data_IF_360006745576
#
_entry.id   IF_360006745576
#
_cell.length_a   1.000
_cell.length_b   1.000
_cell.length_c   1.000
_cell.angle_alpha   90.00
_cell.angle_beta   90.00
_cell.angle_gamma   90.00
#
_symmetry.space_group_name_H-M   'P 1'
#
loop_
_entity.id
_entity.type
_entity.pdbx_description
1 polymer ?
#
# COMPACT_ATOMS: atom_id res chain seq x y z
N UNK A 1 65.53 13.39 -34.28
CA UNK A 1 65.35 13.34 -32.88
C UNK A 1 64.17 12.44 -32.10
N UNK A 2 63.98 11.48 -32.28
CA UNK A 2 62.88 10.67 -31.60
C UNK A 2 63.40 10.71 -30.14
N UNK A 3 61.92 11.13 -29.60
CA UNK A 3 61.71 11.54 -28.05
C UNK A 3 61.37 10.14 -27.19
N UNK A 4 61.80 9.41 -26.63
CA UNK A 4 61.67 8.19 -25.95
C UNK A 4 60.21 8.82 -24.90
N UNK A 5 59.15 7.95 -25.27
CA UNK A 5 57.75 8.32 -24.85
C UNK A 5 58.02 7.45 -23.48
N UNK A 6 57.91 8.39 -22.11
CA UNK A 6 58.19 7.29 -20.91
C UNK A 6 57.11 6.49 -20.38
N UNK A 7 57.32 5.35 -20.55
CA UNK A 7 56.20 4.48 -19.98
C UNK A 7 55.26 4.53 -19.27
N UNK A 8 55.96 4.78 -17.96
CA UNK A 8 55.21 5.42 -17.17
C UNK A 8 54.34 5.80 -16.90
N UNK A 9 54.37 7.53 -18.38
CA UNK A 9 53.12 7.97 -18.00
C UNK A 9 51.77 7.22 -18.54
N UNK A 10 52.25 6.63 -19.69
CA UNK A 10 50.73 5.52 -19.93
C UNK A 10 50.31 4.68 -18.99
N UNK A 11 50.98 4.17 -17.96
CA UNK A 11 50.57 3.50 -16.90
C UNK A 11 49.67 4.13 -15.24
N UNK A 12 50.27 5.32 -15.43
CA UNK A 12 49.32 6.04 -14.34
C UNK A 12 48.19 6.96 -15.29
N UNK A 13 47.82 7.16 -16.29
CA UNK A 13 46.58 7.44 -16.84
C UNK A 13 45.90 6.23 -17.14
N UNK A 14 45.81 4.89 -17.09
CA UNK A 14 45.07 4.01 -17.38
C UNK A 14 44.75 3.69 -15.87
N UNK A 15 45.63 3.81 -14.79
CA UNK A 15 44.99 3.77 -13.26
C UNK A 15 44.04 4.40 -12.75
N UNK A 16 43.84 5.99 -13.43
CA UNK A 16 43.41 6.35 -13.41
C UNK A 16 41.39 6.61 -13.61
N UNK A 17 41.52 5.73 -14.89
CA UNK A 17 40.02 5.78 -15.60
C UNK A 17 39.76 4.66 -14.94
N UNK A 18 40.10 3.72 -14.36
CA UNK A 18 39.27 2.81 -13.17
C UNK A 18 38.12 3.10 -12.32
N UNK A 19 38.29 4.63 -11.81
CA UNK A 19 37.25 4.74 -10.81
C UNK A 19 36.13 5.48 -11.01
N UNK A 20 35.41 5.46 -12.80
CA UNK A 20 34.37 5.65 -12.65
C UNK A 20 33.62 4.49 -11.84
N UNK A 21 33.70 4.54 -10.76
CA UNK A 21 32.27 3.82 -9.95
C UNK A 21 31.37 3.68 -10.74
N UNK A 22 31.05 2.31 -11.17
CA UNK A 22 29.58 2.37 -12.14
C UNK A 22 28.57 2.31 -10.44
N UNK A 23 28.12 3.46 -9.64
CA UNK A 23 26.98 3.53 -9.06
C UNK A 23 25.36 2.75 -9.52
N UNK A 24 26.06 1.74 -9.29
CA UNK A 24 24.29 0.73 -9.73
C UNK A 24 23.55 1.82 -9.13
N UNK A 25 22.65 2.16 -9.47
CA UNK A 25 21.31 2.92 -8.82
C UNK A 25 20.87 1.74 -7.73
N UNK A 26 20.83 2.42 -6.36
CA UNK A 26 20.67 1.45 -5.43
C UNK A 26 19.11 2.12 -5.66
N UNK A 27 18.22 0.51 -6.18
CA UNK A 27 17.39 0.25 -5.97
C UNK A 27 16.48 0.29 -4.42
N UNK A 28 16.19 1.30 -4.38
CA UNK A 28 15.23 1.59 -2.64
C UNK A 28 13.96 0.47 -3.05
N UNK A 29 14.25 -0.01 -1.74
CA UNK A 29 12.88 -0.74 -1.30
C UNK A 29 12.08 0.00 -1.26
N UNK A 30 10.67 -0.74 -1.05
CA UNK A 30 9.33 0.00 -1.25
C UNK A 30 8.74 0.51 0.14
N UNK A 31 9.74 -0.20 0.95
CA UNK A 31 10.08 0.17 2.70
C UNK A 31 10.87 1.65 2.10
N UNK A 32 11.99 1.66 2.19
CA UNK A 32 12.85 2.93 2.27
C UNK A 32 12.24 4.31 1.45
N UNK A 33 11.31 4.29 0.51
CA UNK A 33 10.58 4.83 -0.60
C UNK A 33 9.82 5.46 0.57
N UNK A 34 8.70 4.76 1.28
CA UNK A 34 7.99 4.80 1.97
C UNK A 34 8.39 5.48 3.06
N UNK A 35 9.18 5.29 4.14
CA UNK A 35 10.12 5.98 5.11
C UNK A 35 10.58 7.28 4.81
N UNK A 36 10.77 7.08 3.77
CA UNK A 36 11.33 8.97 3.20
C UNK A 36 10.77 9.20 3.23
N UNK A 37 9.75 9.61 2.61
CA UNK A 37 7.96 9.84 2.37
C UNK A 37 8.07 10.78 3.84
N UNK A 38 7.91 9.41 5.13
CA UNK A 38 7.07 10.26 6.29
C UNK A 38 8.34 10.86 6.72
N UNK A 39 9.69 10.90 7.17
CA UNK A 39 10.80 11.28 7.36
C UNK A 39 11.28 12.93 7.44
N UNK A 40 10.31 12.74 5.29
CA UNK A 40 10.38 14.17 4.84
C UNK A 40 9.06 15.40 5.08
N UNK A 41 7.65 14.58 5.52
CA UNK A 41 6.53 15.22 5.27
C UNK A 41 5.89 15.30 6.71
N UNK A 42 6.34 14.22 7.21
CA UNK A 42 6.08 14.05 8.83
C UNK A 42 7.17 13.88 10.27
N UNK A 43 8.10 14.95 9.89
CA UNK A 43 8.90 14.27 10.62
C UNK A 43 9.18 14.38 12.08
N UNK A 44 8.35 14.46 12.62
CA UNK A 44 7.74 14.54 13.68
C UNK A 44 7.13 13.64 14.79
N UNK A 45 6.61 12.55 13.17
CA UNK A 45 6.46 11.12 13.04
C UNK A 45 7.03 10.33 14.04
N UNK A 46 7.19 9.71 14.99
CA UNK A 46 8.40 8.65 15.39
C UNK A 46 7.95 7.53 15.13
N UNK A 47 6.58 6.81 14.83
CA UNK A 47 6.19 5.80 14.55
C UNK A 47 6.67 4.34 13.71
N UNK A 48 6.76 3.51 13.92
CA UNK A 48 6.66 2.57 13.25
C UNK A 48 6.14 2.41 11.82
N UNK A 49 6.86 2.55 10.56
CA UNK A 49 6.31 2.48 9.34
C UNK A 49 5.53 1.23 9.35
N UNK A 50 4.42 0.89 8.42
CA UNK A 50 4.02 -0.81 8.10
C UNK A 50 3.56 -0.41 6.84
N UNK A 51 4.11 -1.31 6.28
CA UNK A 51 3.76 -1.83 4.63
C UNK A 51 2.37 -3.18 5.01
N UNK A 52 0.90 -2.60 4.59
CA UNK A 52 0.37 -3.83 4.78
C UNK A 52 -0.38 -4.47 3.48
N UNK A 53 -0.17 -3.83 2.44
CA UNK A 53 0.16 -4.15 0.90
C UNK A 53 0.88 -3.72 -0.22
N UNK A 54 1.21 -4.18 -1.28
CA UNK A 54 1.13 -3.66 -2.76
C UNK A 54 0.72 -4.47 -3.90
N UNK A 55 0.36 -3.63 -4.52
CA UNK A 55 -0.30 -3.65 -5.69
C UNK A 55 0.42 -3.15 -7.26
N UNK A 56 0.57 -3.79 -8.26
CA UNK A 56 0.69 -3.11 -9.61
C UNK A 56 -0.40 -3.22 -9.78
N UNK A 57 -0.33 -1.24 -10.54
CA UNK A 57 -1.46 -0.84 -11.00
C UNK A 57 -1.25 0.06 -12.20
N UNK A 58 -1.39 -0.28 -13.29
CA UNK A 58 -0.78 -0.46 -14.75
C UNK A 58 0.22 -0.07 -14.61
N UNK A 59 0.87 1.35 -15.00
CA UNK A 59 2.46 1.64 -14.79
C UNK A 59 2.89 2.10 -13.94
N UNK A 60 2.24 1.71 -12.82
CA UNK A 60 2.49 2.00 -11.28
C UNK A 60 2.06 1.10 -10.07
N UNK A 61 2.57 1.50 -9.41
CA UNK A 61 2.48 0.73 -7.81
C UNK A 61 1.85 1.04 -6.66
N UNK A 62 0.27 0.67 -6.29
CA UNK A 62 0.00 0.93 -5.19
C UNK A 62 0.46 0.59 -4.27
N UNK A 63 0.57 1.21 -2.80
CA UNK A 63 1.50 0.80 -1.40
C UNK A 63 0.24 1.46 -0.45
N UNK A 64 -0.31 0.29 0.09
CA UNK A 64 -0.85 0.77 1.87
C UNK A 64 -0.27 0.40 2.59
N UNK A 65 -0.13 1.78 3.45
CA UNK A 65 0.88 2.03 4.72
C UNK A 65 0.18 2.20 5.82
N UNK A 66 0.96 2.18 7.41
CA UNK A 66 0.74 3.15 8.41
C UNK A 66 1.83 3.72 9.24
N UNK A 67 1.59 4.70 9.39
CA UNK A 67 3.12 5.19 10.43
C UNK A 67 2.33 5.99 11.54
N UNK A 68 2.12 4.79 12.85
CA UNK A 68 1.30 5.63 13.83
C UNK A 68 2.20 6.29 14.87
N UNK A 69 1.42 7.59 15.22
CA UNK A 69 1.84 8.19 16.01
C UNK A 69 1.79 8.43 17.40
N UNK A 70 0.69 7.34 17.93
CA UNK A 70 0.55 6.58 19.14
C UNK A 70 -0.74 7.88 19.68
N UNK A 71 -1.14 9.10 19.01
CA UNK A 71 -2.35 9.56 19.59
C UNK A 71 -3.67 9.22 19.68
N UNK A 72 -3.96 7.56 19.64
CA UNK A 72 -5.10 6.83 19.39
C UNK A 72 -5.69 7.18 17.89
N UNK A 73 -5.11 7.96 17.33
CA UNK A 73 -5.97 8.07 15.65
C UNK A 73 -5.43 7.05 14.65
N UNK A 74 -6.00 6.15 14.66
CA UNK A 74 -5.22 5.23 13.78
C UNK A 74 -5.61 5.70 11.76
N UNK A 75 -4.81 5.99 11.11
CA UNK A 75 -5.05 6.34 9.57
C UNK A 75 -4.08 5.43 8.65
N UNK A 76 -4.82 5.40 7.47
CA UNK A 76 -3.86 4.26 6.57
C UNK A 76 -3.37 5.59 5.21
N UNK A 77 -2.54 5.09 5.02
CA UNK A 77 -2.19 5.91 3.70
C UNK A 77 -2.00 4.81 2.31
N UNK A 78 -2.72 4.90 1.39
CA UNK A 78 -2.89 4.87 0.03
C UNK A 78 -1.60 5.07 -0.33
N UNK A 79 -0.34 5.10 -0.99
CA UNK A 79 0.25 5.82 -1.84
C UNK A 79 0.32 5.79 -3.43
N UNK A 80 0.27 6.19 -4.62
CA UNK A 80 0.39 5.52 -5.86
C UNK A 80 1.97 6.05 -5.98
N UNK A 81 2.79 4.95 -6.31
CA UNK A 81 4.23 5.64 -7.04
C UNK A 81 4.36 4.73 -8.62
N UNK A 82 4.70 6.03 -9.32
CA UNK A 82 5.03 6.45 -10.97
C UNK A 82 6.53 4.79 -11.04
N UNK A 83 6.40 4.10 -12.49
CA UNK A 83 7.79 3.74 -12.70
C UNK A 83 9.26 3.83 -11.93
N UNK A 84 9.67 5.53 -12.13
CA UNK A 84 10.66 5.81 -11.39
C UNK A 84 10.82 5.45 -10.02
N UNK A 85 9.79 5.13 -9.28
CA UNK A 85 9.39 4.46 -7.66
C UNK A 85 9.24 5.62 -7.05
N UNK A 86 8.66 6.87 -7.41
CA UNK A 86 7.96 8.22 -6.62
C UNK A 86 6.83 8.17 -6.55
N UNK A 87 6.44 8.14 -5.05
CA UNK A 87 5.59 8.77 -4.75
C UNK A 87 4.80 10.01 -5.17
N UNK A 88 3.74 9.88 -6.29
CA UNK A 88 3.12 10.86 -7.10
C UNK A 88 1.84 11.29 -6.14
N UNK A 89 1.47 10.49 -5.70
CA UNK A 89 0.18 10.84 -5.02
C UNK A 89 -0.16 9.70 -3.64
N UNK A 90 -1.00 10.24 -2.27
CA UNK A 90 -1.04 9.89 -1.77
C UNK A 90 -3.28 10.11 -1.27
N UNK A 91 -3.40 8.72 -0.46
CA UNK A 91 -4.75 9.20 -0.21
C UNK A 91 -4.91 8.55 1.17
N UNK A 92 -6.00 9.25 2.07
CA UNK A 92 -5.80 8.85 3.74
C UNK A 92 -6.91 8.38 3.51
N UNK A 93 -7.35 7.12 4.15
CA UNK A 93 -8.27 6.48 4.53
C UNK A 93 -8.10 5.39 6.10
N UNK A 94 -9.71 5.70 6.57
CA UNK A 94 -9.75 5.13 8.17
C UNK A 94 -9.34 3.49 8.03
N UNK A 95 -9.49 3.44 9.57
CA UNK A 95 -8.73 1.75 9.91
C UNK A 95 -9.88 1.35 10.55
N UNK A 96 -10.56 -0.06 10.46
CA UNK A 96 -11.35 -0.41 11.47
C UNK A 96 -11.16 -0.33 12.64
N UNK A 97 -12.07 -0.27 13.50
CA UNK A 97 -12.29 0.26 15.27
C UNK A 97 -12.58 -0.75 16.07
N UNK A 98 -13.78 -1.12 15.53
CA UNK A 98 -14.56 -2.34 16.17
C UNK A 98 -14.83 -3.29 15.30
N UNK A 99 -15.36 -2.96 14.10
CA UNK A 99 -15.41 -4.00 12.73
C UNK A 99 -13.86 -4.77 12.35
N UNK A 100 -14.19 -5.86 11.76
CA UNK A 100 -13.51 -6.75 10.88
C UNK A 100 -12.45 -6.06 10.23
N UNK A 101 -13.08 -4.70 9.55
CA UNK A 101 -12.50 -3.97 8.65
C UNK A 101 -13.44 -3.03 8.28
N UNK A 102 -12.93 -2.14 7.18
CA UNK A 102 -13.42 -1.02 6.39
C UNK A 102 -12.80 -0.98 5.06
N UNK A 103 -14.02 -0.33 4.13
CA UNK A 103 -13.80 -0.50 2.83
C UNK A 103 -13.39 1.10 2.38
N UNK A 104 -12.38 1.19 2.31
CA UNK A 104 -11.79 3.04 1.77
C UNK A 104 -12.33 2.64 0.30
N UNK A 105 -12.55 3.57 -0.28
CA UNK A 105 -12.41 3.36 -2.20
C UNK A 105 -12.17 4.79 -2.74
N UNK A 106 -11.81 4.76 -3.59
CA UNK A 106 -11.54 5.51 -4.59
C UNK A 106 -11.66 5.30 -6.12
N UNK A 107 -11.85 6.70 -6.90
CA UNK A 107 -12.32 6.19 -8.40
C UNK A 107 -11.24 7.49 -8.55
N UNK A 108 -10.42 6.68 -9.68
CA UNK A 108 -8.84 7.47 -10.10
C UNK A 108 -8.88 6.57 -11.66
N UNK A 109 -8.62 7.41 -12.69
CA UNK A 109 -8.32 7.12 -13.94
C UNK A 109 -8.87 6.13 -14.28
N UNK A 110 -10.63 6.00 -14.07
CA UNK A 110 -11.39 5.20 -14.72
C UNK A 110 -11.61 3.76 -13.76
N UNK A 111 -10.84 3.62 -12.84
CA UNK A 111 -10.78 1.93 -12.05
C UNK A 111 -11.06 2.41 -10.64
N UNK A 112 -12.22 1.98 -10.14
CA UNK A 112 -12.55 1.63 -8.88
C UNK A 112 -11.80 1.22 -7.40
N UNK A 113 -10.57 1.28 -6.72
CA UNK A 113 -9.96 0.84 -6.25
C UNK A 113 -10.31 0.79 -4.36
N UNK A 114 -10.24 -0.20 -4.53
CA UNK A 114 -10.59 -0.62 -2.66
C UNK A 114 -9.57 -0.85 -1.57
N UNK A 115 -9.77 -0.46 -0.78
CA UNK A 115 -8.44 -0.70 0.06
C UNK A 115 -8.98 -0.81 1.21
N UNK A 116 -8.20 -1.08 2.10
CA UNK A 116 -8.08 -1.04 3.78
C UNK A 116 -7.04 -2.00 4.74
N UNK A 117 -7.31 -2.23 6.29
CA UNK A 117 -6.69 -3.53 7.26
C UNK A 117 -7.56 -3.74 7.47
N UNK A 118 -7.38 -5.08 8.34
CA UNK A 118 -8.26 -5.91 9.18
C UNK A 118 -7.63 -5.82 10.55
N UNK A 119 -8.76 -5.81 11.28
CA UNK A 119 -8.63 -6.19 12.83
C UNK A 119 -8.00 -7.78 13.38
N UNK A 120 -7.94 -8.08 14.29
CA UNK A 120 -7.78 -9.64 14.97
C UNK A 120 -8.94 -9.61 15.39
N UNK A 121 -10.13 -8.97 15.57
CA UNK A 121 -11.39 -9.56 15.72
C UNK A 121 -12.48 -8.22 15.02
N UNK A 122 -13.67 -8.69 15.79
CA UNK A 122 -14.38 -8.02 15.26
C UNK A 122 -15.51 -8.28 16.77
N UNK A 123 -16.49 -6.79 16.76
CA UNK A 123 -17.41 -6.72 18.20
C UNK A 123 -18.74 -7.02 17.70
N UNK A 124 -19.62 -8.58 17.47
CA UNK A 124 -20.57 -8.58 17.60
C UNK A 124 -21.40 -7.28 18.48
N UNK A 125 -22.40 -7.00 17.55
CA UNK A 125 -23.59 -5.98 18.44
C UNK A 125 -24.56 -6.66 19.42
N UNK A 126 -24.66 -7.60 18.94
CA UNK A 126 -25.27 -9.01 19.48
C UNK A 126 -25.45 -10.27 19.30
N UNK A 127 -24.58 -10.75 20.46
CA UNK A 127 -24.38 -10.46 21.86
C UNK A 127 -23.87 -8.98 22.41
N UNK A 128 -23.62 -8.60 21.98
CA UNK A 128 -22.14 -7.41 22.44
C UNK A 128 -20.69 -7.98 22.90
N UNK A 129 -20.36 -8.66 22.13
CA UNK A 129 -19.36 -9.27 22.21
C UNK A 129 -18.27 -9.36 20.74
N UNK A 130 -16.71 -9.24 21.78
CA UNK A 130 -16.01 -9.19 21.17
C UNK A 130 -15.33 -11.08 20.56
N UNK A 131 -15.10 -11.17 19.00
CA UNK A 131 -15.10 -12.13 18.57
C UNK A 131 -13.69 -12.04 17.49
N UNK A 132 -12.79 -13.03 17.98
CA UNK A 132 -11.48 -13.17 17.04
C UNK A 132 -11.46 -13.44 15.60
N UNK A 133 -10.82 -13.15 14.94
CA UNK A 133 -11.23 -13.39 13.23
C UNK A 133 -9.43 -13.88 12.93
N UNK A 134 -9.90 -14.65 11.92
CA UNK A 134 -8.58 -15.04 11.08
C UNK A 134 -8.27 -14.99 9.32
N UNK A 135 -8.07 -13.55 9.18
CA UNK A 135 -8.53 -13.13 8.00
C UNK A 135 -6.91 -13.70 6.86
N UNK A 136 -7.66 -14.64 5.96
CA UNK A 136 -6.25 -15.58 5.36
C UNK A 136 -6.66 -14.80 3.78
N UNK A 137 -8.08 -15.02 3.58
CA UNK A 137 -8.56 -14.62 1.69
C UNK A 137 -9.41 -13.46 2.08
N UNK A 138 -9.61 -12.63 0.80
CA UNK A 138 -10.53 -11.27 0.46
C UNK A 138 -11.04 -11.89 -0.71
N UNK A 139 -12.32 -12.50 -0.87
CA UNK A 139 -13.18 -12.23 -2.04
C UNK A 139 -13.84 -10.65 -2.65
N UNK A 140 -13.98 -9.87 -3.19
CA UNK A 140 -14.48 -8.63 -4.02
C UNK A 140 -15.40 -9.34 -5.04
N UNK A 141 -16.61 -8.96 -5.68
CA UNK A 141 -17.66 -8.59 -6.49
C UNK A 141 -18.02 -7.28 -7.12
N UNK A 142 -17.84 -7.11 -7.96
CA UNK A 142 -18.35 -5.78 -8.99
C UNK A 142 -19.39 -6.01 -9.95
N UNK A 143 -20.19 -4.99 -9.64
CA UNK A 143 -21.46 -5.49 -10.17
C UNK A 143 -21.48 -5.66 -11.58
N UNK A 144 -20.54 -5.16 -12.55
CA UNK A 144 -20.02 -5.30 -13.82
C UNK A 144 -19.08 -7.20 -14.19
N UNK A 145 -19.57 -8.15 -12.65
CA UNK A 145 -19.05 -9.37 -12.79
C UNK A 145 -17.69 -9.95 -12.41
N UNK A 146 -17.01 -8.53 -12.94
CA UNK A 146 -15.40 -8.76 -12.07
C UNK A 146 -15.12 -9.34 -11.09
N UNK A 147 -14.43 -10.33 -10.60
CA UNK A 147 -14.06 -11.05 -9.50
C UNK A 147 -12.94 -11.03 -9.22
N UNK A 148 -12.61 -11.09 -8.30
CA UNK A 148 -11.00 -10.91 -7.51
C UNK A 148 -11.21 -11.85 -6.53
N UNK A 149 -10.02 -13.06 -5.86
CA UNK A 149 -9.70 -13.61 -5.09
C UNK A 149 -8.10 -13.15 -4.96
N UNK A 150 -7.72 -12.91 -3.49
CA UNK A 150 -6.56 -12.73 -3.11
C UNK A 150 -6.04 -13.25 -2.11
N UNK A 151 -4.90 -13.98 -1.90
CA UNK A 151 -4.48 -14.19 -0.32
C UNK A 151 -3.95 -12.89 0.37
N UNK A 152 -4.21 -12.64 1.56
CA UNK A 152 -4.04 -11.36 2.46
C UNK A 152 -3.74 -11.48 3.63
N UNK A 153 -2.91 -10.80 4.65
CA UNK A 153 -2.43 -10.47 5.88
C UNK A 153 -3.03 -9.90 6.81
N UNK A 154 -2.48 -8.39 6.21
CA UNK A 154 -3.09 -7.27 7.32
C UNK A 154 -3.94 -6.42 6.90
N UNK A 155 -3.92 -6.38 5.13
CA UNK A 155 -4.72 -5.56 4.26
C UNK A 155 -4.98 -5.74 3.20
N UNK A 156 -5.40 -5.27 2.17
CA UNK A 156 -6.06 -5.37 0.92
C UNK A 156 -5.53 -4.04 0.23
N UNK A 157 -5.31 -4.42 -1.33
CA UNK A 157 -5.85 -3.12 -1.96
C UNK A 157 -6.58 -3.94 -3.67
N UNK A 158 -7.46 -3.97 -3.69
CA UNK A 158 -8.27 -4.57 -4.95
C UNK A 158 -8.40 -3.28 -6.01
N UNK A 159 -8.68 -3.77 -7.11
CA UNK A 159 -9.18 -2.65 -7.91
C UNK A 159 -10.08 -2.95 -9.42
N UNK A 160 -10.83 -2.48 -9.58
CA UNK A 160 -11.80 -2.43 -11.31
C UNK A 160 -10.99 -2.32 -12.22
N UNK A 161 -11.04 -2.21 -13.57
CA UNK A 161 -10.92 -1.86 -14.32
C UNK A 161 -11.81 -0.40 -15.26
N UNK A 162 -12.77 -0.49 -14.39
CA UNK A 162 -13.83 0.56 -14.64
C UNK A 162 -14.56 0.91 -13.23
N UNK A 163 -15.35 1.82 -13.52
CA UNK A 163 -15.86 2.41 -12.60
C UNK A 163 -17.20 1.37 -11.97
N UNK A 164 -17.17 0.21 -11.88
CA UNK A 164 -18.35 -0.32 -11.50
C UNK A 164 -18.70 -0.04 -9.68
N UNK A 165 -19.61 -0.58 -9.25
CA UNK A 165 -20.08 -0.57 -8.10
C UNK A 165 -19.57 -2.02 -7.54
N UNK A 166 -18.92 -2.14 -5.77
CA UNK A 166 -18.97 -3.15 -5.16
C UNK A 166 -19.84 -3.96 -5.04
N UNK A 167 -20.58 -5.32 -5.29
CA UNK A 167 -21.30 -6.18 -5.37
C UNK A 167 -21.51 -6.28 -3.51
N UNK A 168 -19.96 -7.36 -3.32
CA UNK A 168 -19.60 -7.79 -2.39
C UNK A 168 -18.26 -7.82 -1.99
N UNK A 169 -17.94 -7.70 -0.54
CA UNK A 169 -16.76 -7.89 -0.03
C UNK A 169 -17.21 -9.28 0.65
N UNK A 170 -16.20 -10.16 0.90
CA UNK A 170 -16.22 -10.94 1.74
C UNK A 170 -14.99 -11.87 2.18
N UNK A 171 -14.51 -12.11 3.39
CA UNK A 171 -13.44 -12.05 4.41
C UNK A 171 -13.43 -13.55 4.75
N UNK A 172 -12.17 -14.98 4.72
CA UNK A 172 -12.12 -15.98 4.86
C UNK A 172 -11.40 -15.93 5.35
N UNK A 173 -11.08 -17.64 6.51
CA UNK A 173 -10.17 -18.50 6.58
C UNK A 173 -9.19 -19.35 5.49
N UNK A 174 -8.12 -19.69 6.58
CA UNK A 174 -7.26 -20.78 5.57
C UNK A 174 -8.27 -21.86 5.17
N UNK A 175 -9.23 -22.30 5.66
CA UNK A 175 -10.19 -23.14 5.31
C UNK A 175 -11.30 -22.98 4.51
N UNK A 176 -11.32 -21.78 4.21
CA UNK A 176 -12.88 -21.04 3.43
C UNK A 176 -13.91 -20.60 4.17
N UNK A 177 -13.94 -20.51 5.60
CA UNK A 177 -15.13 -20.19 6.56
C UNK A 177 -15.19 -18.72 6.32
N UNK A 178 -16.35 -18.05 6.13
CA UNK A 178 -16.22 -16.73 6.33
C UNK A 178 -16.65 -16.38 7.62
N UNK A 179 -15.59 -15.04 7.86
CA UNK A 179 -14.70 -14.30 9.01
C UNK A 179 -16.24 -13.37 9.28
N UNK A 180 -16.11 -12.29 8.06
CA UNK A 180 -16.91 -11.05 7.76
C UNK A 180 -17.13 -11.09 6.35
N UNK A 181 -18.03 -9.96 6.13
CA UNK A 181 -18.94 -9.30 4.82
C UNK A 181 -18.96 -8.00 4.74
N UNK A 182 -19.80 -7.67 3.94
CA UNK A 182 -19.71 -6.32 3.48
C UNK A 182 -21.40 -6.29 4.01
N UNK A 183 -21.94 -7.26 4.66
CA UNK A 183 -23.27 -6.81 5.33
C UNK A 183 -22.94 -6.71 7.24
N UNK A 184 -22.14 -6.99 7.55
CA UNK A 184 -21.70 -6.96 8.70
C UNK A 184 -21.34 -5.67 8.82
N UNK A 185 -20.67 -4.97 7.99
CA UNK A 185 -20.27 -3.36 8.05
C UNK A 185 -21.65 -2.43 7.88
N UNK A 186 -22.26 -2.71 6.93
CA UNK A 186 -23.84 -2.44 7.07
C UNK A 186 -24.46 -1.90 8.82
N UNK A 187 -24.18 -3.40 9.47
CA UNK A 187 -24.55 -3.62 10.61
C UNK A 187 -23.76 -2.24 11.76
N UNK A 188 -22.92 -1.68 11.68
CA UNK A 188 -22.11 -1.18 12.00
C UNK A 188 -22.32 0.38 11.46
N UNK A 189 -23.26 0.75 10.39
CA UNK A 189 -23.33 1.83 9.96
C UNK A 189 -22.58 2.73 8.78
N UNK A 190 -21.34 1.14 8.41
CA UNK A 190 -19.99 1.53 7.72
C UNK A 190 -20.57 0.77 6.26
N UNK A 191 -19.96 1.48 5.67
CA UNK A 191 -20.08 0.21 4.40
C UNK A 191 -19.15 0.82 3.65
N UNK A 192 -19.00 2.25 3.11
CA UNK A 192 -17.42 2.31 2.04
C UNK A 192 -17.54 3.72 2.93
N UNK A 193 -16.00 4.34 2.74
CA UNK A 193 -15.39 5.27 2.98
C UNK A 193 -15.11 5.82 2.24
N UNK A 194 -15.50 6.67 1.15
CA UNK A 194 -14.96 7.08 0.18
C UNK A 194 -14.01 8.49 -0.15
N UNK A 195 -12.88 8.67 -0.45
CA UNK A 195 -11.36 8.95 -0.12
C UNK A 195 -10.90 9.57 -1.21
N UNK A 196 -9.96 10.58 -1.33
CA UNK A 196 -9.41 10.87 -3.13
C UNK A 196 -7.94 11.34 -2.92
N UNK A 197 -7.53 10.74 -3.96
CA UNK A 197 -6.14 10.71 -4.26
C UNK A 197 -6.20 12.48 -4.06
N UNK A 198 -5.10 12.74 -3.35
CA UNK A 198 -3.54 14.16 -3.52
C UNK A 198 -2.31 14.05 -4.12
N UNK A 199 -2.11 15.15 -4.63
CA UNK A 199 -0.61 15.34 -4.85
C UNK A 199 0.02 15.41 -4.02
N UNK A 200 1.13 14.43 -4.00
CA UNK A 200 2.37 14.88 -3.12
C UNK A 200 3.11 15.87 -3.77
N UNK A 201 3.41 17.08 -3.13
CA UNK A 201 4.46 18.31 -3.26
C UNK A 201 5.24 17.13 -2.98
N UNK A 202 6.99 17.34 -3.87
CA UNK A 202 8.27 16.92 -3.98
C UNK A 202 8.88 17.74 -3.06
#
# INVERSE_FOLDING_TARGET
MCKKLNLYTIVIAILIFSMIGCSTPTSNSIGDIVESYYKKHEPSNKGKTQIFAQKAYKDSTLVLTEKYTGDGYHITNLFLLDDNKRIIKKAQGATPISMCFIVNVIEYDGSKILFGTFNDSTWLIEPDKKKPVNIQNIMVRFKNSEVYTDKVEKGFIIYSRSLSNVEFVELYDDNGKLQSDLNDLRRYGSVFNEVSFVDTVQ
#
